data_IF_475876031255
#
_entry.id   IF_475876031255
#
_cell.length_a   1.000
_cell.length_b   1.000
_cell.length_c   1.000
_cell.angle_alpha   90.00
_cell.angle_beta   90.00
_cell.angle_gamma   90.00
#
_symmetry.space_group_name_H-M   'P 1'
#
loop_
_entity.id
_entity.type
_entity.pdbx_description
1 polymer ?
#
# COMPACT_ATOMS: atom_id res chain seq x y z
N UNK A 1 -13.51 -1.15 -13.13
CA UNK A 1 -13.30 -0.87 -14.72
C UNK A 1 -13.93 0.94 -14.27
N UNK A 2 -14.47 1.13 -13.56
CA UNK A 2 -14.67 2.79 -12.99
C UNK A 2 -13.64 3.94 -13.07
N UNK A 3 -12.42 3.24 -12.14
CA UNK A 3 -11.36 4.21 -11.54
C UNK A 3 -10.33 3.79 -13.24
N UNK A 4 -10.15 3.21 -13.51
CA UNK A 4 -9.19 3.08 -14.34
C UNK A 4 -8.85 4.04 -15.52
N UNK A 5 -9.82 4.51 -16.08
CA UNK A 5 -9.91 5.96 -16.89
C UNK A 5 -9.31 7.10 -16.23
N UNK A 6 -9.58 7.19 -14.85
CA UNK A 6 -9.13 8.35 -14.04
C UNK A 6 -7.50 8.35 -13.42
N UNK A 7 -6.94 7.00 -13.69
CA UNK A 7 -5.68 6.65 -13.75
C UNK A 7 -5.62 5.99 -12.55
N UNK A 8 -6.66 5.66 -11.74
CA UNK A 8 -6.69 4.91 -10.31
C UNK A 8 -6.93 3.44 -10.63
N UNK A 9 -5.99 2.95 -9.80
CA UNK A 9 -6.27 1.09 -9.29
C UNK A 9 -6.20 0.91 -8.31
N UNK A 10 -7.13 -0.57 -8.01
CA UNK A 10 -7.01 -1.86 -7.00
C UNK A 10 -6.41 -2.44 -7.06
N UNK A 11 -6.13 -2.89 -5.23
CA UNK A 11 -5.23 -4.12 -5.89
C UNK A 11 -5.64 -5.14 -4.12
N UNK A 12 -6.19 -6.25 -4.15
CA UNK A 12 -6.26 -7.19 -2.96
C UNK A 12 -6.77 -8.39 -3.11
N UNK A 13 -6.37 -9.08 -2.43
CA UNK A 13 -6.35 -10.57 -2.46
C UNK A 13 -7.59 -11.17 -3.23
N UNK A 14 -8.62 -10.65 -2.98
CA UNK A 14 -10.10 -10.77 -3.50
C UNK A 14 -10.30 -10.68 -5.09
N UNK A 15 -9.43 -10.39 -5.67
CA UNK A 15 -9.41 -10.14 -7.09
C UNK A 15 -9.03 -11.17 -8.03
N UNK A 16 -9.29 -11.30 -9.34
CA UNK A 16 -8.46 -12.59 -9.99
C UNK A 16 -7.19 -12.06 -10.02
N UNK A 17 -6.54 -13.35 -10.52
CA UNK A 17 -5.44 -13.22 -10.56
C UNK A 17 -5.02 -12.38 -11.82
N UNK A 18 -5.74 -12.60 -12.90
CA UNK A 18 -4.95 -11.62 -13.95
C UNK A 18 -6.08 -10.47 -13.68
N UNK A 19 -6.52 -10.01 -13.18
CA UNK A 19 -7.01 -8.61 -13.09
C UNK A 19 -5.92 -7.94 -11.86
N UNK A 20 -5.18 -8.24 -11.02
CA UNK A 20 -4.26 -8.38 -10.48
C UNK A 20 -2.78 -7.91 -10.99
N UNK A 21 -2.73 -8.98 -11.84
CA UNK A 21 -1.52 -9.03 -12.76
C UNK A 21 -1.90 -7.39 -13.73
N UNK A 22 -2.65 -7.38 -14.39
CA UNK A 22 -2.94 -6.44 -15.21
C UNK A 22 -2.62 -4.78 -14.45
N UNK A 23 -3.12 -4.48 -13.33
CA UNK A 23 -3.32 -3.94 -12.38
C UNK A 23 -2.19 -3.53 -11.90
N UNK A 24 -0.81 -4.58 -11.49
CA UNK A 24 0.71 -4.36 -11.18
C UNK A 24 1.18 -4.03 -12.63
N UNK A 25 1.10 -4.92 -13.69
CA UNK A 25 1.75 -4.39 -14.40
C UNK A 25 1.35 -2.78 -15.32
N UNK A 26 -0.08 -2.18 -15.40
CA UNK A 26 -0.43 -1.08 -15.79
C UNK A 26 0.24 0.13 -14.67
N UNK A 27 0.11 0.15 -13.26
CA UNK A 27 1.29 0.61 -12.36
C UNK A 27 2.50 0.83 -12.57
N UNK A 28 3.13 -0.49 -13.04
CA UNK A 28 4.27 -0.40 -13.02
C UNK A 28 5.08 0.72 -14.40
N UNK A 29 4.03 0.69 -15.22
CA UNK A 29 4.29 0.94 -16.85
C UNK A 29 3.81 2.64 -16.36
N UNK A 30 3.58 3.35 -15.34
CA UNK A 30 3.07 4.37 -14.51
C UNK A 30 1.35 4.80 -15.41
N UNK A 31 0.99 3.95 -16.11
CA UNK A 31 -0.42 4.42 -16.49
C UNK A 31 -1.37 4.82 -15.44
N UNK A 32 -1.45 4.02 -14.06
CA UNK A 32 -2.14 4.15 -13.12
C UNK A 32 -0.88 5.16 -12.10
N UNK A 33 -1.70 6.55 -12.08
CA UNK A 33 -1.03 7.37 -11.24
C UNK A 33 -1.17 7.02 -9.73
N UNK A 34 -2.04 6.57 -8.97
CA UNK A 34 -2.34 6.40 -7.86
C UNK A 34 -3.38 4.44 -8.11
N UNK A 35 -2.68 3.54 -6.93
CA UNK A 35 -2.78 2.32 -6.51
C UNK A 35 -3.20 2.20 -5.06
N UNK A 36 -4.72 2.02 -4.91
CA UNK A 36 -4.82 1.69 -3.81
C UNK A 36 -5.08 -0.02 -3.36
N UNK A 37 -3.91 -0.15 -2.24
CA UNK A 37 -4.55 -1.25 -1.74
C UNK A 37 -3.58 -2.03 -0.55
N UNK A 38 -4.39 -3.78 -0.29
CA UNK A 38 -4.29 -3.68 1.32
C UNK A 38 -3.02 -4.54 1.50
N UNK A 39 -2.79 -4.44 3.04
CA UNK A 39 -1.60 -4.82 3.35
C UNK A 39 -0.67 -6.07 2.58
N UNK A 40 -1.15 -6.53 2.59
CA UNK A 40 -0.75 -8.15 1.53
C UNK A 40 -0.11 -7.98 0.32
N UNK A 41 -0.04 -6.66 -0.01
CA UNK A 41 0.79 -6.17 -1.45
C UNK A 41 2.61 -5.83 -1.24
N UNK A 42 2.43 -5.27 0.29
CA UNK A 42 3.44 -5.34 1.09
C UNK A 42 4.26 -6.66 1.19
N UNK A 43 3.87 -7.43 1.34
CA UNK A 43 4.96 -8.66 1.50
C UNK A 43 4.80 -9.60 -0.03
N UNK A 44 3.95 -9.73 -0.56
CA UNK A 44 3.65 -10.51 -1.87
C UNK A 44 4.19 -10.08 -2.75
N UNK A 45 4.89 -8.30 -3.50
CA UNK A 45 4.63 -8.70 -4.73
C UNK A 45 5.72 -7.28 -4.76
N UNK A 46 6.98 -6.80 -5.40
CA UNK A 46 7.89 -6.29 -5.63
C UNK A 46 7.38 -5.32 -6.69
N UNK A 47 6.36 -4.49 -5.60
CA UNK A 47 5.83 -3.20 -6.65
C UNK A 47 6.03 -1.87 -6.21
N UNK A 48 7.28 -1.07 -6.35
CA UNK A 48 7.63 -0.03 -5.71
C UNK A 48 6.94 1.53 -5.98
N UNK A 49 6.73 2.47 -5.56
CA UNK A 49 6.24 3.18 -5.60
C UNK A 49 6.93 5.04 -5.28
N UNK A 50 6.89 5.89 -5.74
CA UNK A 50 7.41 7.07 -5.28
C UNK A 50 7.06 7.71 -4.15
N UNK A 51 5.75 7.72 -3.90
CA UNK A 51 5.16 8.18 -2.65
C UNK A 51 4.41 6.84 -1.87
N UNK A 52 4.65 6.17 -0.54
CA UNK A 52 3.54 5.68 0.05
C UNK A 52 2.93 5.86 0.97
N UNK A 53 1.65 5.89 1.19
CA UNK A 53 0.29 6.42 2.20
C UNK A 53 -0.10 5.68 2.78
N UNK A 54 0.42 4.62 4.35
CA UNK A 54 -0.59 4.31 4.68
C UNK A 54 -1.66 5.06 5.27
N UNK A 55 -3.42 4.64 5.03
CA UNK A 55 -4.23 5.39 5.64
C UNK A 55 -4.77 4.77 6.56
N UNK A 56 -4.92 5.41 8.08
CA UNK A 56 -4.78 4.75 9.29
C UNK A 56 -3.93 3.41 9.36
N UNK A 57 -4.05 3.08 10.89
CA UNK A 57 -3.25 2.38 11.79
C UNK A 57 -3.90 1.53 11.90
N UNK A 58 -5.69 1.39 12.27
CA UNK A 58 -6.07 0.47 12.87
C UNK A 58 -6.89 -0.56 11.88
N UNK A 59 -5.80 -2.37 12.28
CA UNK A 59 -6.68 -3.21 11.99
C UNK A 59 -7.34 -3.82 12.85
N UNK A 60 -8.22 -4.55 12.37
CA UNK A 60 -9.21 -5.62 13.12
C UNK A 60 -8.43 -7.09 13.56
N UNK A 61 -8.29 -7.58 14.62
CA UNK A 61 -7.53 -8.24 15.20
C UNK A 61 -9.04 -9.68 15.68
N UNK A 62 -8.98 -10.65 14.91
CA UNK A 62 -10.47 -11.58 14.89
C UNK A 62 -10.01 -12.32 16.38
N UNK A 63 -8.68 -12.96 16.90
CA UNK A 63 -8.59 -13.38 17.36
C UNK A 63 -8.64 -12.95 18.94
N UNK A 64 -8.45 -11.28 18.42
CA UNK A 64 -8.62 -10.36 19.88
C UNK A 64 -9.92 -9.65 20.41
N UNK A 65 -10.99 -9.96 18.91
CA UNK A 65 -12.22 -9.69 18.78
C UNK A 65 -11.97 -8.39 18.87
N UNK A 66 -11.33 -7.12 18.52
CA UNK A 66 -11.13 -5.95 18.57
C UNK A 66 -10.43 -5.07 17.75
N UNK A 67 -10.50 -3.86 17.26
CA UNK A 67 -9.27 -3.17 16.49
C UNK A 67 -8.50 -3.32 17.53
N UNK A 68 -6.75 -3.13 16.73
CA UNK A 68 -5.33 -3.08 17.14
C UNK A 68 -4.46 -2.08 16.24
N UNK A 69 -3.75 -1.90 16.78
CA UNK A 69 -2.62 -0.66 15.88
C UNK A 69 -2.03 -1.55 14.96
N UNK A 70 -1.63 -1.39 13.35
CA UNK A 70 -0.67 -2.19 12.96
C UNK A 70 0.79 -2.44 13.93
N UNK A 71 1.21 -3.60 13.36
CA UNK A 71 2.27 -3.50 14.24
C UNK A 71 3.72 -3.02 12.83
N UNK A 72 5.22 -2.55 13.71
CA UNK A 72 5.98 -2.17 13.28
C UNK A 72 6.50 -2.59 11.89
N UNK A 73 6.53 -3.85 12.39
CA UNK A 73 6.98 -4.51 10.64
C UNK A 73 6.16 -4.40 9.49
N UNK A 74 4.33 -4.57 10.26
CA UNK A 74 3.68 -4.07 8.76
C UNK A 74 3.94 -2.76 7.98
N UNK A 75 4.42 -1.27 8.97
CA UNK A 75 4.41 -0.44 8.36
C UNK A 75 5.95 -0.33 7.84
N UNK A 76 6.81 -1.00 8.43
CA UNK A 76 8.41 -0.98 8.16
C UNK A 76 8.38 -1.86 6.76
N UNK A 77 7.44 -3.34 6.01
CA UNK A 77 6.95 -3.50 5.17
C UNK A 77 6.38 -2.28 4.05
N UNK A 78 5.27 -1.83 4.67
CA UNK A 78 4.45 -1.26 3.39
C UNK A 78 5.49 0.34 3.11
N UNK A 79 6.21 1.20 4.09
CA UNK A 79 7.14 2.31 3.63
C UNK A 79 8.44 1.52 3.00
N UNK A 80 8.42 0.38 3.09
CA UNK A 80 9.64 -0.62 2.36
C UNK A 80 9.47 -0.10 0.95
N UNK A 81 8.06 0.10 0.07
CA UNK A 81 7.96 0.23 -1.26
C UNK A 81 7.77 1.41 -1.31
N UNK A 82 8.34 2.81 -0.40
CA UNK A 82 8.39 3.57 -1.56
C UNK A 82 9.96 4.01 -1.94
N UNK A 83 9.80 4.61 -3.07
CA UNK A 83 10.96 4.90 -3.34
C UNK A 83 11.24 3.85 -4.72
N UNK A 84 11.19 4.34 -6.10
CA UNK A 84 11.72 3.19 -6.89
C UNK A 84 13.23 3.24 -6.70
N UNK A 85 13.84 2.31 -6.74
CA UNK A 85 15.44 1.92 -7.06
C UNK A 85 15.81 2.44 -8.48
N UNK A 86 16.46 3.34 -9.09
CA UNK A 86 17.35 3.36 -10.10
C UNK A 86 16.24 4.70 -11.32
N UNK A 87 15.24 4.90 -10.19
CA UNK A 87 14.12 6.29 -10.99
C UNK A 87 14.53 7.43 -9.86
N UNK A 88 14.32 7.32 -8.49
CA UNK A 88 13.92 8.07 -7.75
C UNK A 88 15.20 8.67 -6.76
N UNK A 89 15.46 9.45 -6.77
CA UNK A 89 16.40 9.86 -6.20
C UNK A 89 15.76 10.06 -4.67
N UNK A 90 14.93 9.97 -4.35
CA UNK A 90 14.81 10.05 -3.03
C UNK A 90 12.50 9.81 -3.40
N UNK A 91 12.59 8.63 -1.91
CA UNK A 91 10.98 7.79 -1.91
C UNK A 91 10.72 8.53 -1.00
N UNK A 92 8.84 8.98 -0.91
CA UNK A 92 8.29 9.47 0.21
C UNK A 92 7.04 8.12 0.96
N UNK A 93 7.75 8.40 2.48
CA UNK A 93 6.55 7.31 3.17
C UNK A 93 5.62 8.78 4.33
N UNK A 94 4.30 8.60 3.69
CA UNK A 94 3.37 9.18 4.54
C UNK A 94 2.28 8.34 5.59
N UNK A 95 2.46 8.47 6.39
CA UNK A 95 1.74 7.60 7.90
C UNK A 95 0.84 8.51 8.24
N UNK A 96 -0.30 8.29 7.95
CA UNK A 96 -1.62 8.86 8.66
C UNK A 96 -1.86 8.12 10.05
N UNK A 97 -2.32 8.47 10.98
CA UNK A 97 -2.82 7.91 12.41
C UNK A 97 -3.84 8.77 13.25
N UNK A 98 -3.91 8.13 14.21
CA UNK A 98 -4.17 8.62 15.27
C UNK A 98 -3.11 9.84 16.13
N UNK A 99 -3.52 10.89 16.81
CA UNK A 99 -2.29 11.70 17.33
C UNK A 99 -1.70 10.97 18.59
N UNK A 100 -2.64 9.97 19.46
CA UNK A 100 -2.17 9.28 20.24
C UNK A 100 -0.83 8.19 20.09
N UNK A 101 -1.06 7.51 18.69
CA UNK A 101 -0.16 6.81 18.33
C UNK A 101 1.18 7.34 17.29
N UNK A 102 1.29 8.61 17.19
CA UNK A 102 2.47 9.38 16.39
C UNK A 102 3.51 9.19 17.31
N UNK A 103 3.95 9.02 18.20
CA UNK A 103 5.09 8.57 19.41
C UNK A 103 5.30 7.03 19.00
N UNK A 104 4.30 6.35 18.83
CA UNK A 104 4.79 5.01 18.77
C UNK A 104 5.17 4.56 17.09
N UNK A 105 5.19 5.02 16.03
CA UNK A 105 5.49 4.67 14.88
C UNK A 105 6.69 5.88 14.50
#
# INVERSE_FOLDING_TARGET
KDLLPFGFGIHHAGMNKIDRKLIEDLFADRHLQVLFSTATLAWGVNLPAHTVIIKGTQIYNPEKGKWVELGALDVLQMLGRAGRPQYDAKGQGILITNHSELQYY
#
